data_IF_163461019474
#
_entry.id   IF_163461019474
#
_cell.length_a   1.000
_cell.length_b   1.000
_cell.length_c   1.000
_cell.angle_alpha   90.00
_cell.angle_beta   90.00
_cell.angle_gamma   90.00
#
_symmetry.space_group_name_H-M   'P 1'
#
loop_
_entity.id
_entity.type
_entity.pdbx_description
1 polymer ?
#
# COMPACT_ATOMS: atom_id res chain seq x y z
N UNK A 1 19.03 -1.41 -9.89
CA UNK A 1 18.64 -2.69 -9.96
C UNK A 1 18.57 -2.97 -8.26
N UNK A 2 18.65 -4.15 -8.39
CA UNK A 2 17.98 -5.01 -6.68
C UNK A 2 18.77 -5.47 -6.13
N UNK A 3 18.79 -5.03 -5.19
CA UNK A 3 20.07 -5.37 -4.31
C UNK A 3 20.52 -6.56 -4.21
N UNK A 4 21.72 -6.84 -3.77
CA UNK A 4 21.92 -8.84 -4.53
C UNK A 4 21.92 -9.56 -2.89
N UNK A 5 21.96 -8.74 -2.08
CA UNK A 5 21.49 -9.67 -0.37
C UNK A 5 19.93 -9.71 -0.34
N UNK A 6 19.30 -8.87 -0.74
CA UNK A 6 18.14 -9.03 -0.56
C UNK A 6 17.22 -10.16 -1.64
N UNK A 7 17.36 -9.90 -2.66
CA UNK A 7 17.06 -10.86 -3.72
C UNK A 7 17.46 -12.09 -2.88
N UNK A 8 18.57 -12.55 -2.30
CA UNK A 8 19.34 -13.76 -2.25
C UNK A 8 18.17 -14.03 -0.84
N UNK A 9 17.94 -13.07 0.26
CA UNK A 9 17.27 -13.37 1.14
C UNK A 9 15.74 -13.58 0.72
N UNK A 10 15.41 -12.78 0.03
CA UNK A 10 13.97 -12.96 -0.36
C UNK A 10 13.61 -14.86 -1.23
N UNK A 11 14.87 -15.09 -2.25
CA UNK A 11 14.32 -16.86 -2.15
C UNK A 11 14.63 -17.48 -1.44
N UNK A 12 15.35 -17.52 -0.52
CA UNK A 12 15.32 -18.23 0.81
C UNK A 12 14.54 -18.06 1.48
N UNK A 13 13.58 -17.56 1.47
CA UNK A 13 12.31 -16.96 3.07
C UNK A 13 11.39 -17.75 1.79
N UNK A 14 10.90 -17.39 0.19
CA UNK A 14 10.35 -18.13 -0.41
C UNK A 14 10.17 -19.88 -0.72
N UNK A 15 11.35 -20.04 -0.25
CA UNK A 15 11.75 -21.73 -0.72
C UNK A 15 11.42 -22.24 1.23
N UNK A 16 11.84 -21.36 1.71
CA UNK A 16 11.39 -21.50 3.25
C UNK A 16 9.78 -21.78 3.45
N UNK A 17 8.94 -20.93 3.25
CA UNK A 17 7.44 -20.54 3.17
C UNK A 17 7.01 -21.93 2.83
N UNK A 18 7.30 -21.89 1.37
CA UNK A 18 6.65 -22.94 0.35
C UNK A 18 7.05 -24.48 0.75
N UNK A 19 7.74 -24.46 1.28
CA UNK A 19 8.33 -26.26 1.65
C UNK A 19 6.98 -27.02 2.00
N UNK A 20 6.17 -26.40 3.07
CA UNK A 20 5.47 -27.62 3.06
C UNK A 20 3.89 -27.95 1.72
N UNK A 21 4.17 -27.11 0.66
CA UNK A 21 3.38 -26.81 -0.41
C UNK A 21 3.89 -27.64 -1.46
N UNK A 22 5.03 -27.32 -1.58
CA UNK A 22 6.28 -27.79 -3.11
C UNK A 22 7.48 -27.70 -2.45
N UNK A 23 7.34 -29.28 -1.81
CA UNK A 23 8.58 -29.67 -1.41
C UNK A 23 9.81 -29.66 -2.16
N UNK A 24 9.35 -30.64 -3.74
CA UNK A 24 10.32 -30.59 -4.32
C UNK A 24 10.96 -29.31 -5.75
N UNK A 25 10.29 -28.23 -5.30
CA UNK A 25 10.53 -27.44 -6.23
C UNK A 25 11.28 -26.16 -5.06
N UNK A 26 11.03 -26.90 -3.50
CA UNK A 26 11.92 -25.67 -2.60
C UNK A 26 12.96 -26.42 -2.55
N UNK A 27 12.81 -27.73 -2.68
CA UNK A 27 14.37 -28.15 -2.16
C UNK A 27 15.21 -28.00 -3.57
N UNK A 28 15.18 -28.00 -4.62
CA UNK A 28 15.77 -27.35 -5.88
C UNK A 28 16.25 -25.61 -5.59
N UNK A 29 15.48 -24.72 -5.04
CA UNK A 29 15.73 -24.08 -4.92
C UNK A 29 16.81 -23.48 -4.25
N UNK A 30 16.82 -24.24 -2.77
CA UNK A 30 17.66 -24.74 -1.57
C UNK A 30 19.10 -25.08 -2.32
N UNK A 31 18.97 -26.55 -2.53
CA UNK A 31 20.02 -26.89 -2.96
C UNK A 31 20.91 -26.74 -4.14
N UNK A 32 20.11 -26.66 -5.26
CA UNK A 32 20.90 -26.20 -6.77
C UNK A 32 21.06 -24.72 -6.99
N UNK A 33 19.84 -24.10 -6.39
CA UNK A 33 20.00 -22.44 -6.87
C UNK A 33 20.74 -21.66 -5.66
N UNK A 34 20.60 -21.85 -4.26
CA UNK A 34 20.76 -21.17 -3.19
C UNK A 34 22.47 -21.63 -2.93
N UNK A 35 22.10 -23.33 -3.55
CA UNK A 35 23.73 -23.71 -3.11
C UNK A 35 24.22 -24.14 -1.71
N UNK A 36 22.95 -24.65 -0.71
CA UNK A 36 23.16 -24.87 0.73
C UNK A 36 23.56 -26.45 0.86
N UNK A 37 24.17 -26.33 2.19
CA UNK A 37 24.76 -28.17 2.24
C UNK A 37 23.94 -29.30 2.64
N UNK A 38 22.98 -28.60 3.15
CA UNK A 38 21.59 -29.85 3.90
C UNK A 38 20.06 -29.30 3.04
N UNK A 39 19.54 -30.56 3.09
CA UNK A 39 18.29 -30.57 2.61
C UNK A 39 17.22 -29.67 2.88
N UNK A 40 16.44 -28.69 2.44
CA UNK A 40 15.29 -27.81 3.60
C UNK A 40 14.57 -28.28 4.20
N UNK A 41 14.09 -29.45 4.32
CA UNK A 41 13.60 -30.50 5.47
C UNK A 41 14.22 -30.53 6.34
N UNK A 42 15.19 -29.85 6.72
CA UNK A 42 16.41 -29.76 7.80
C UNK A 42 15.80 -28.64 8.54
N UNK A 43 15.98 -27.67 7.62
CA UNK A 43 15.53 -26.23 7.95
C UNK A 43 14.31 -25.69 8.98
N UNK A 44 14.50 -24.77 9.67
CA UNK A 44 13.61 -24.34 10.79
C UNK A 44 13.37 -23.70 9.86
N UNK A 45 11.80 -23.15 10.53
CA UNK A 45 11.28 -21.94 10.14
C UNK A 45 11.50 -20.46 10.23
N UNK A 46 11.79 -19.51 9.70
CA UNK A 46 12.68 -18.46 9.11
C UNK A 46 11.59 -17.60 10.34
N UNK A 47 13.08 -17.13 11.27
CA UNK A 47 12.99 -15.81 12.32
C UNK A 47 12.80 -14.40 11.87
N UNK A 48 12.04 -13.79 11.70
CA UNK A 48 11.87 -12.07 10.45
C UNK A 48 11.70 -11.12 11.90
N UNK A 49 12.61 -9.95 11.70
CA UNK A 49 12.64 -9.09 12.19
C UNK A 49 10.95 -8.23 12.71
N UNK A 50 10.19 -7.63 13.35
CA UNK A 50 9.04 -6.44 13.22
C UNK A 50 9.29 -5.74 11.92
N UNK A 51 7.98 -5.42 11.34
CA UNK A 51 7.68 -4.61 9.94
C UNK A 51 7.89 -3.26 10.64
N UNK A 52 8.59 -2.45 10.11
CA UNK A 52 8.69 -1.28 10.22
C UNK A 52 7.62 -0.56 9.64
N UNK A 53 6.37 0.21 10.46
CA UNK A 53 5.45 0.81 9.99
C UNK A 53 5.55 1.69 9.09
N UNK A 54 6.13 2.59 9.28
CA UNK A 54 6.72 3.87 8.72
C UNK A 54 6.86 3.53 7.49
N UNK A 55 7.94 2.68 7.15
CA UNK A 55 8.30 2.46 5.77
C UNK A 55 7.19 1.66 4.79
N UNK A 56 6.34 0.53 6.01
CA UNK A 56 5.15 0.00 5.10
C UNK A 56 4.14 1.06 4.71
N UNK A 57 3.83 2.70 5.55
CA UNK A 57 3.07 3.66 5.35
C UNK A 57 3.86 4.28 4.15
N UNK A 58 4.71 4.66 3.85
CA UNK A 58 5.54 5.25 3.08
C UNK A 58 5.88 4.61 1.40
N UNK A 59 5.72 3.12 1.59
CA UNK A 59 5.89 2.13 0.79
C UNK A 59 3.96 2.23 -0.10
N UNK A 60 2.69 2.03 0.83
CA UNK A 60 1.55 2.37 0.48
C UNK A 60 1.14 3.71 -0.10
N UNK A 61 1.81 4.75 0.65
CA UNK A 61 1.84 5.59 0.05
C UNK A 61 1.95 5.87 -1.04
N UNK A 62 3.40 5.73 -1.99
CA UNK A 62 4.00 5.84 -3.34
C UNK A 62 3.05 4.67 -4.18
N UNK A 63 2.80 3.49 -3.55
CA UNK A 63 1.69 2.60 -4.57
C UNK A 63 0.54 2.87 -4.66
N UNK A 64 -0.22 3.82 -3.77
CA UNK A 64 -1.72 4.54 -3.82
C UNK A 64 -1.14 5.70 -5.12
N UNK A 65 -0.50 6.51 -4.44
CA UNK A 65 -0.27 7.89 -5.56
C UNK A 65 -0.23 7.32 -6.78
N UNK A 66 0.47 6.10 -7.12
CA UNK A 66 1.05 5.51 -8.63
C UNK A 66 -0.11 4.96 -9.18
N UNK A 67 -0.82 4.47 -8.52
CA UNK A 67 -2.57 4.05 -8.80
C UNK A 67 -3.15 4.71 -9.18
N UNK A 68 -3.29 5.77 -8.50
CA UNK A 68 -4.22 7.13 -8.80
C UNK A 68 -3.86 7.74 -10.06
N UNK A 69 -2.64 8.04 -10.48
CA UNK A 69 -2.00 8.78 -11.61
C UNK A 69 -2.22 7.61 -12.92
N UNK A 70 -1.92 6.43 -12.83
CA UNK A 70 -2.38 5.78 -13.88
C UNK A 70 -3.61 5.24 -14.17
N UNK A 71 -4.21 5.69 -13.38
CA UNK A 71 -6.06 5.31 -12.94
C UNK A 71 -6.76 6.36 -13.57
N UNK A 72 -6.02 7.62 -13.47
CA UNK A 72 -6.72 8.79 -14.11
C UNK A 72 -6.26 8.90 -15.70
N UNK A 73 -5.26 8.41 -15.76
CA UNK A 73 -4.43 8.57 -16.99
C UNK A 73 -5.28 7.75 -18.08
N UNK A 74 -5.77 6.46 -17.42
CA UNK A 74 -7.10 5.38 -17.86
C UNK A 74 -8.31 5.95 -18.12
N UNK A 75 -8.76 6.59 -17.13
CA UNK A 75 -10.23 7.46 -17.53
C UNK A 75 -10.19 8.51 -18.38
N UNK A 76 -8.95 9.17 -18.31
CA UNK A 76 -9.25 9.91 -19.60
C UNK A 76 -8.97 9.43 -21.06
N UNK A 77 -7.98 9.16 -21.49
CA UNK A 77 -8.48 7.94 -22.46
C UNK A 77 -9.54 7.32 -22.96
N UNK A 78 -10.46 6.81 -21.82
CA UNK A 78 -11.57 6.20 -22.21
C UNK A 78 -12.87 7.88 -22.16
N UNK A 79 -12.54 8.56 -21.60
CA UNK A 79 -13.52 9.52 -22.32
C UNK A 79 -13.08 10.51 -23.73
N UNK A 80 -12.02 10.17 -24.35
CA UNK A 80 -11.48 10.95 -25.19
C UNK A 80 -12.00 9.59 -26.38
N UNK A 81 -12.05 8.43 -26.10
CA UNK A 81 -12.45 7.27 -27.46
C UNK A 81 -14.28 7.38 -27.15
N UNK A 82 -14.68 8.14 -26.29
CA UNK A 82 -16.30 8.47 -26.17
C UNK A 82 -16.31 9.73 -26.87
N UNK A 83 -15.73 10.29 -27.34
CA UNK A 83 -15.54 11.67 -27.32
C UNK A 83 -16.32 12.72 -26.71
N UNK A 84 -15.69 12.13 -25.31
CA UNK A 84 -16.21 13.24 -24.19
C UNK A 84 -14.47 14.46 -23.89
N UNK A 85 -14.90 15.28 -23.42
CA UNK A 85 -13.74 16.35 -23.24
C UNK A 85 -12.91 15.30 -21.86
N UNK A 86 -11.88 15.03 -21.97
CA UNK A 86 -10.60 15.23 -20.97
C UNK A 86 -10.27 15.84 -20.25
N UNK A 87 -9.94 15.59 -19.05
CA UNK A 87 -9.30 17.12 -18.15
C UNK A 87 -7.75 17.68 -19.10
N UNK A 88 -7.54 16.31 -19.63
CA UNK A 88 -5.71 16.68 -19.57
C UNK A 88 -5.81 15.96 -21.15
N UNK A 89 -4.72 16.23 -21.63
CA UNK A 89 -4.80 14.84 -23.11
C UNK A 89 -3.73 14.13 -22.59
N UNK A 90 -3.65 12.89 -22.89
CA UNK A 90 -3.21 11.44 -22.53
C UNK A 90 -2.07 11.19 -23.62
N UNK A 91 -2.20 11.84 -24.45
CA UNK A 91 -0.91 11.27 -25.97
C UNK A 91 0.18 12.59 -25.82
N UNK A 92 -0.30 13.59 -25.05
CA UNK A 92 1.03 14.75 -25.46
C UNK A 92 1.75 14.67 -23.90
N UNK A 93 2.90 15.35 -23.80
CA UNK A 93 4.14 15.26 -23.00
C UNK A 93 2.78 16.28 -21.64
N UNK A 94 2.95 15.20 -20.42
CA UNK A 94 2.23 15.67 -19.20
C UNK A 94 3.42 15.95 -17.95
N UNK A 95 2.56 16.95 -17.18
CA UNK A 95 2.80 17.61 -16.01
C UNK A 95 2.17 16.95 -14.74
N UNK A 96 3.01 16.27 -14.03
CA UNK A 96 2.33 15.81 -12.68
C UNK A 96 2.64 16.90 -11.79
N UNK A 97 1.34 17.60 -11.03
CA UNK A 97 2.30 18.81 -9.28
C UNK A 97 1.41 17.65 -8.36
N UNK A 98 1.81 16.98 -7.39
CA UNK A 98 1.54 16.88 -6.46
C UNK A 98 1.71 17.47 -5.12
N UNK A 99 0.86 17.49 -4.25
CA UNK A 99 0.40 18.64 -3.35
C UNK A 99 0.48 17.30 -2.11
N UNK A 100 1.39 17.70 -1.21
CA UNK A 100 1.21 17.13 -0.22
C UNK A 100 0.74 18.35 1.09
N UNK A 101 0.31 18.40 2.39
CA UNK A 101 -0.22 19.19 3.33
C UNK A 101 1.02 18.57 4.62
N UNK A 102 1.30 19.46 5.16
CA UNK A 102 2.03 19.16 5.91
C UNK A 102 1.48 18.77 7.52
N UNK A 103 0.03 19.57 7.17
CA UNK A 103 -0.94 19.62 8.56
C UNK A 103 -1.83 19.68 8.27
N UNK A 104 -2.77 18.18 9.40
CA UNK A 104 -4.17 18.67 8.61
C UNK A 104 -5.11 19.91 8.94
N UNK A 105 -5.79 20.38 7.87
CA UNK A 105 -6.73 21.38 7.97
C UNK A 105 -7.50 21.53 9.11
N UNK A 106 -8.14 22.53 9.61
CA UNK A 106 -8.45 23.01 11.18
C UNK A 106 -9.54 21.90 11.11
N UNK A 107 -10.47 21.76 9.76
CA UNK A 107 -11.52 21.19 10.18
C UNK A 107 -11.63 19.73 10.65
N UNK A 108 -10.11 18.90 10.11
CA UNK A 108 -10.12 17.88 10.35
C UNK A 108 -9.05 17.01 11.44
N UNK A 109 -8.76 17.79 11.68
CA UNK A 109 -7.88 17.57 12.93
C UNK A 109 -8.96 17.93 13.85
N UNK A 110 -9.63 18.74 13.91
CA UNK A 110 -10.94 19.01 15.37
C UNK A 110 -11.66 17.12 14.85
N UNK A 111 -11.89 16.43 14.15
CA UNK A 111 -12.35 15.27 14.08
C UNK A 111 -11.55 14.44 14.41
N UNK A 112 -10.15 14.68 13.63
CA UNK A 112 -8.90 13.23 14.69
C UNK A 112 -8.90 12.97 15.87
N UNK A 113 -8.91 14.46 16.16
CA UNK A 113 -8.93 14.47 17.83
C UNK A 113 -9.87 13.94 18.96
N UNK A 114 -11.33 14.66 17.84
CA UNK A 114 -12.77 13.79 18.65
C UNK A 114 -12.45 12.34 18.59
N UNK A 115 -11.93 11.59 17.54
CA UNK A 115 -11.53 10.48 17.20
C UNK A 115 -10.54 9.40 18.55
N UNK A 116 -9.40 10.17 18.35
CA UNK A 116 -8.39 9.47 19.39
C UNK A 116 -8.78 9.92 20.89
N UNK A 117 -9.81 10.78 21.57
CA UNK A 117 -10.31 10.60 22.64
C UNK A 117 -11.59 9.56 22.72
N UNK A 118 -12.00 8.85 22.00
CA UNK A 118 -13.25 8.45 21.43
C UNK A 118 -12.73 6.99 22.19
N UNK A 119 -13.76 6.33 22.77
CA UNK A 119 -13.39 5.04 23.91
C UNK A 119 -14.02 3.91 23.11
N UNK A 120 -14.91 4.17 22.44
CA UNK A 120 -15.29 3.31 20.83
C UNK A 120 -15.65 4.05 19.55
N UNK A 121 -15.54 3.52 18.35
CA UNK A 121 -15.83 4.29 17.21
C UNK A 121 -17.27 3.70 16.94
N UNK A 122 -18.13 4.24 17.61
CA UNK A 122 -19.40 4.39 16.84
C UNK A 122 -19.73 4.93 15.91
N UNK A 123 -20.35 5.11 14.63
CA UNK A 123 -20.34 5.90 13.42
C UNK A 123 -21.81 6.64 13.95
N UNK A 124 -22.96 6.23 13.84
CA UNK A 124 -23.78 6.33 14.66
C UNK A 124 -23.83 7.67 16.00
N UNK A 125 -22.76 6.87 17.05
CA UNK A 125 -23.10 8.20 18.09
C UNK A 125 -22.18 9.52 17.33
N UNK A 126 -21.00 8.93 16.77
CA UNK A 126 -20.06 10.51 16.33
C UNK A 126 -21.43 11.06 15.01
N UNK A 127 -21.61 10.43 14.40
CA UNK A 127 -22.49 11.22 13.70
C UNK A 127 -23.39 12.52 13.76
N UNK A 128 -23.60 12.46 15.66
CA UNK A 128 -24.94 12.94 16.17
C UNK A 128 -23.93 14.47 16.35
N UNK A 129 -22.28 13.86 17.06
CA UNK A 129 -21.65 15.02 17.56
C UNK A 129 -21.28 15.87 16.52
N UNK A 130 -21.26 15.65 15.03
CA UNK A 130 -21.04 16.04 14.12
C UNK A 130 -21.54 17.64 14.07
N UNK A 131 -20.94 18.77 13.41
CA UNK A 131 -21.44 20.11 12.93
C UNK A 131 -22.25 19.43 11.56
N UNK A 132 -23.86 19.78 11.63
CA UNK A 132 -24.48 19.68 10.51
C UNK A 132 -23.85 19.53 9.14
N UNK A 133 -23.10 21.47 9.11
CA UNK A 133 -22.64 22.54 8.17
C UNK A 133 -21.30 21.46 7.66
N UNK A 134 -20.80 20.85 8.16
CA UNK A 134 -19.72 19.97 7.91
C UNK A 134 -19.74 18.47 7.65
N UNK A 135 -20.94 18.14 7.89
CA UNK A 135 -21.24 16.61 8.04
C UNK A 135 -21.12 15.76 6.71
N UNK A 136 -21.68 16.64 5.41
CA UNK A 136 -21.49 16.05 4.11
C UNK A 136 -19.76 16.16 3.87
N UNK A 137 -18.47 16.41 4.46
CA UNK A 137 -17.41 16.24 4.45
C UNK A 137 -16.53 15.23 5.55
N UNK A 138 -17.18 15.86 6.82
CA UNK A 138 -16.92 14.84 7.99
C UNK A 138 -16.91 13.77 8.32
N UNK A 139 -18.39 13.39 7.34
CA UNK A 139 -18.54 11.35 7.32
C UNK A 139 -17.97 10.59 6.63
N UNK A 140 -17.33 11.19 5.39
CA UNK A 140 -16.86 10.45 4.47
C UNK A 140 -15.17 10.55 5.16
N UNK A 141 -15.01 11.43 5.92
CA UNK A 141 -13.48 11.22 6.38
C UNK A 141 -12.95 10.31 7.80
N UNK A 142 -14.32 10.09 8.69
CA UNK A 142 -14.33 9.88 9.78
C UNK A 142 -14.52 8.09 8.98
#
# INVERSE_FOLDING_TARGET
GMHQDLVKKFIELQALLITPIAPHWAEYIWLEVLKNKETIQKALWPKVPEPNASLTAAREFVRTTQTNITSAEGNAMKKLSKGKAATFDPKKEKKIIIFAAKEWPAWQKKYIDMLRDAESIDIKAISKSIDKSESKKAMPFI
#
